data_IF_606216354549
#
_entry.id   IF_606216354549
#
_cell.length_a   1.000
_cell.length_b   1.000
_cell.length_c   1.000
_cell.angle_alpha   90.00
_cell.angle_beta   90.00
_cell.angle_gamma   90.00
#
_symmetry.space_group_name_H-M   'P 1'
#
loop_
_entity.id
_entity.type
_entity.pdbx_description
1 polymer ?
#
# COMPACT_ATOMS: atom_id res chain seq x y z
N UNK A 1 2.06 -1.98 11.78
CA UNK A 1 2.95 -2.23 10.15
C UNK A 1 2.53 -1.64 8.97
N UNK A 2 1.29 -0.92 8.32
CA UNK A 2 1.05 -0.61 7.47
C UNK A 2 2.21 0.84 7.14
N UNK A 3 2.16 1.74 8.48
CA UNK A 3 2.80 2.40 8.78
C UNK A 3 4.41 2.65 8.33
N UNK A 4 5.07 1.48 8.84
CA UNK A 4 6.31 1.03 8.91
C UNK A 4 6.95 0.77 7.15
N UNK A 5 5.71 0.11 6.51
CA UNK A 5 5.67 -0.32 5.49
C UNK A 5 6.22 0.65 4.02
N UNK A 6 5.20 1.60 4.56
CA UNK A 6 5.04 3.51 4.05
C UNK A 6 5.91 3.49 3.97
N UNK A 7 6.92 4.12 5.57
CA UNK A 7 8.04 4.77 5.67
C UNK A 7 9.21 4.30 4.96
N UNK A 8 9.13 3.13 5.03
CA UNK A 8 10.36 2.64 4.44
C UNK A 8 10.69 3.24 2.56
N UNK A 9 9.78 4.23 2.20
CA UNK A 9 10.14 4.78 0.97
C UNK A 9 11.26 6.19 1.85
N UNK A 10 10.45 6.79 2.88
CA UNK A 10 11.40 7.76 3.22
C UNK A 10 12.69 7.33 3.76
N UNK A 11 12.73 5.98 4.91
CA UNK A 11 14.25 5.91 4.69
C UNK A 11 15.41 5.40 3.62
N UNK A 12 14.46 4.79 2.62
CA UNK A 12 14.97 4.36 1.42
C UNK A 12 15.79 5.91 0.64
N UNK A 13 14.64 6.56 0.52
CA UNK A 13 15.09 7.70 -0.12
C UNK A 13 16.05 8.49 0.39
N UNK A 14 16.28 8.66 1.39
CA UNK A 14 17.27 8.74 2.29
C UNK A 14 18.46 8.67 2.25
N UNK A 15 18.31 7.13 2.44
CA UNK A 15 19.88 6.95 2.13
C UNK A 15 20.86 5.98 1.13
N UNK A 16 19.34 6.05 -0.39
CA UNK A 16 19.90 6.03 -1.54
C UNK A 16 19.32 7.06 -2.55
N UNK A 17 18.61 7.85 -2.38
CA UNK A 17 18.47 8.80 -3.31
C UNK A 17 19.24 9.71 -4.43
N UNK A 18 20.83 9.50 -3.91
CA UNK A 18 21.20 10.04 -4.83
C UNK A 18 21.68 8.57 -6.19
N UNK A 19 21.28 7.45 -5.72
CA UNK A 19 21.93 6.72 -6.96
C UNK A 19 20.51 5.55 -6.77
N UNK A 20 19.41 6.22 -7.33
CA UNK A 20 18.43 5.38 -7.34
C UNK A 20 18.42 4.06 -8.14
N UNK A 21 17.80 2.62 -7.77
CA UNK A 21 17.57 1.74 -8.74
C UNK A 21 17.59 2.13 -10.12
N UNK A 22 17.89 1.39 -11.14
CA UNK A 22 17.37 1.54 -12.51
C UNK A 22 15.75 1.57 -12.74
N UNK A 23 15.41 2.45 -13.68
CA UNK A 23 14.22 2.55 -13.90
C UNK A 23 12.89 3.19 -12.71
N UNK A 24 13.59 3.56 -11.60
CA UNK A 24 13.50 5.03 -10.85
C UNK A 24 13.71 6.31 -11.17
N UNK A 25 13.08 7.88 -11.12
CA UNK A 25 13.74 8.58 -11.87
C UNK A 25 13.52 10.21 -10.92
N UNK A 26 12.71 9.38 -9.64
CA UNK A 26 12.41 10.04 -8.72
C UNK A 26 13.30 11.79 -8.27
N UNK A 27 13.08 13.02 -7.99
CA UNK A 27 14.06 14.03 -8.12
C UNK A 27 13.79 14.36 -6.46
N UNK A 28 12.49 14.08 -5.61
CA UNK A 28 12.21 13.99 -4.61
C UNK A 28 11.13 12.80 -4.19
N UNK A 29 11.31 12.86 -2.47
CA UNK A 29 10.79 11.68 -1.82
C UNK A 29 9.25 11.80 -2.21
N UNK A 30 8.16 12.78 -2.55
CA UNK A 30 6.91 12.77 -3.45
C UNK A 30 6.81 12.21 -4.39
N UNK A 31 7.86 12.45 -5.44
CA UNK A 31 7.73 11.77 -6.79
C UNK A 31 8.25 10.76 -6.60
N UNK A 32 8.91 9.86 -5.48
CA UNK A 32 9.79 8.84 -5.31
C UNK A 32 8.19 7.62 -4.71
N UNK A 33 7.90 8.29 -3.77
CA UNK A 33 6.25 7.81 -3.17
C UNK A 33 5.23 7.68 -4.19
N UNK A 34 5.21 8.24 -5.49
CA UNK A 34 4.28 8.52 -6.43
C UNK A 34 4.70 7.09 -7.59
N UNK A 35 6.12 7.33 -8.02
CA UNK A 35 6.88 5.86 -8.93
C UNK A 35 6.87 4.57 -8.19
N UNK A 36 6.74 4.48 -7.17
CA UNK A 36 6.63 3.33 -6.22
C UNK A 36 5.02 3.10 -6.14
N UNK A 37 4.33 3.96 -6.44
CA UNK A 37 2.42 3.58 -6.29
C UNK A 37 2.19 3.40 -7.62
N UNK A 38 3.17 3.46 -8.65
CA UNK A 38 2.52 3.38 -10.08
C UNK A 38 2.89 1.67 -10.23
N UNK A 39 4.43 1.64 -9.50
CA UNK A 39 5.27 0.30 -9.94
C UNK A 39 4.42 -0.68 -8.98
N UNK A 40 4.01 -0.23 -7.51
CA UNK A 40 3.50 -1.41 -6.94
C UNK A 40 1.96 -0.23 -6.56
N UNK A 41 1.06 -1.06 -7.34
CA UNK A 41 -0.04 -0.19 -6.89
C UNK A 41 -0.43 -0.94 -5.17
N UNK A 42 -0.26 -2.16 -4.67
CA UNK A 42 -0.33 -2.50 -3.52
C UNK A 42 0.45 -1.09 -2.19
N UNK A 43 1.71 -0.50 -2.36
CA UNK A 43 2.64 0.49 -1.84
C UNK A 43 1.14 1.71 -2.04
N UNK A 44 0.76 1.82 -3.03
CA UNK A 44 -0.01 2.99 -3.02
C UNK A 44 -0.83 2.78 -1.95
N UNK A 45 -1.88 1.87 -1.75
CA UNK A 45 -2.94 1.41 -1.10
C UNK A 45 -2.86 1.47 0.46
N UNK A 46 -1.41 0.91 0.69
CA UNK A 46 -0.08 0.55 2.34
C UNK A 46 -0.45 2.14 2.63
N UNK A 47 -0.04 2.99 1.63
CA UNK A 47 0.70 4.55 2.27
C UNK A 47 -1.07 5.43 2.29
N UNK A 48 -1.96 5.42 1.42
CA UNK A 48 -3.13 5.70 1.58
C UNK A 48 -3.84 5.45 2.72
N UNK A 49 -3.53 3.91 3.41
CA UNK A 49 -4.24 3.47 4.73
C UNK A 49 -3.50 4.02 5.69
N UNK A 50 -1.88 4.40 6.06
CA UNK A 50 -1.35 4.76 6.30
C UNK A 50 -1.94 6.26 6.76
N UNK A 51 -1.71 7.08 5.72
CA UNK A 51 -2.04 8.51 5.60
C UNK A 51 -3.27 8.80 5.86
N UNK A 52 -4.55 7.87 6.00
CA UNK A 52 -5.92 8.22 6.41
C UNK A 52 -5.76 8.11 7.89
N UNK A 53 -5.41 6.88 8.07
CA UNK A 53 -5.26 6.59 9.38
C UNK A 53 -4.86 7.76 10.71
N UNK A 54 -3.81 8.26 9.69
CA UNK A 54 -2.99 9.88 10.37
C UNK A 54 -3.57 10.80 10.68
N UNK A 55 -4.60 11.05 9.39
CA UNK A 55 -5.07 12.12 8.86
C UNK A 55 -6.74 12.25 9.19
N UNK A 56 -7.07 11.01 9.83
CA UNK A 56 -8.97 10.66 9.25
C UNK A 56 -9.56 10.75 8.11
N UNK A 57 -8.85 11.68 7.83
CA UNK A 57 -9.24 11.53 5.88
C UNK A 57 -8.36 12.52 4.67
N UNK A 58 -7.94 11.91 3.79
CA UNK A 58 -7.16 12.42 2.63
C UNK A 58 -7.90 13.39 1.89
N UNK A 59 -7.52 14.96 1.25
CA UNK A 59 -7.47 15.37 0.21
C UNK A 59 -6.94 15.54 -0.60
N UNK A 60 -6.17 14.20 -1.42
CA UNK A 60 -5.09 14.44 -2.75
C UNK A 60 -6.18 13.13 -3.86
N UNK A 61 -6.40 14.00 -4.89
CA UNK A 61 -7.02 13.28 -5.63
C UNK A 61 -6.36 11.96 -5.95
N UNK A 62 -5.35 11.39 -5.83
CA UNK A 62 -4.76 10.43 -6.50
C UNK A 62 -4.33 9.83 -5.11
N UNK A 63 -5.09 9.21 -4.54
CA UNK A 63 -5.78 8.45 -3.39
C UNK A 63 -6.84 8.01 -3.30
N UNK A 64 -6.59 6.24 -2.92
CA UNK A 64 -7.66 5.56 -3.48
C UNK A 64 -8.42 5.21 -2.21
N UNK A 65 -7.98 5.20 -0.91
CA UNK A 65 -8.50 5.31 0.12
C UNK A 65 -8.24 6.65 0.73
N UNK A 66 -9.22 7.13 0.87
CA UNK A 66 -9.56 8.68 1.40
C UNK A 66 -10.35 9.05 2.86
N UNK A 67 -10.56 8.00 3.74
CA UNK A 67 -11.14 7.51 5.01
C UNK A 67 -11.11 6.63 5.89
N UNK A 68 -9.91 6.70 6.79
CA UNK A 68 -9.81 5.65 7.85
C UNK A 68 -10.72 5.14 8.07
N UNK A 69 -12.00 5.12 8.07
CA UNK A 69 -13.28 4.05 8.12
C UNK A 69 -13.53 3.27 6.92
N UNK A 70 -12.21 3.51 5.61
CA UNK A 70 -12.61 2.30 4.83
C UNK A 70 -11.44 0.91 5.05
N UNK A 71 -10.54 1.19 6.00
CA UNK A 71 -10.29 0.11 6.73
C UNK A 71 -11.01 -0.51 7.90
N UNK A 72 -12.06 -1.99 7.55
CA UNK A 72 -13.17 -2.41 8.47
C UNK A 72 -12.16 -3.95 8.87
N UNK A 73 -13.12 -4.45 10.12
CA UNK A 73 -12.44 -6.07 10.03
C UNK A 73 -14.04 -7.23 9.16
N UNK A 74 -13.74 -7.52 8.88
CA UNK A 74 -14.88 -8.00 8.22
C UNK A 74 -14.50 -9.82 7.21
N UNK A 75 -15.07 -10.51 6.82
CA UNK A 75 -14.95 -11.97 6.38
C UNK A 75 -15.18 -10.82 4.89
N UNK A 76 -14.14 -11.81 3.14
CA UNK A 76 -14.58 -11.37 2.36
C UNK A 76 -15.60 -12.66 1.84
N UNK A 77 -16.64 -12.57 1.49
CA UNK A 77 -17.75 -13.50 0.78
C UNK A 77 -17.26 -14.17 -0.24
N UNK A 78 -18.08 -14.99 -1.10
CA UNK A 78 -18.10 -15.54 -2.07
C UNK A 78 -17.86 -14.61 -3.33
N UNK A 79 -16.22 -14.51 -4.21
CA UNK A 79 -16.11 -13.63 -5.36
C UNK A 79 -16.12 -12.44 -4.90
N UNK A 80 -15.79 -12.04 -3.72
CA UNK A 80 -15.38 -10.10 -3.28
C UNK A 80 -14.11 -10.33 -3.17
N UNK A 81 -12.91 -11.69 -3.48
CA UNK A 81 -11.69 -11.43 -3.44
C UNK A 81 -11.27 -11.86 -4.75
N UNK A 82 -9.85 -11.23 -5.17
CA UNK A 82 -9.22 -11.22 -6.19
C UNK A 82 -8.94 -13.24 -6.53
N UNK A 83 -9.06 -13.33 -7.68
CA UNK A 83 -9.14 -14.70 -7.90
C UNK A 83 -7.52 -15.16 -7.15
N UNK A 84 -7.23 -16.23 -5.96
CA UNK A 84 -5.72 -15.89 -5.42
C UNK A 84 -5.46 -15.74 -4.44
N UNK A 85 -6.24 -14.68 -4.38
CA UNK A 85 -5.62 -13.68 -2.66
C UNK A 85 -6.41 -13.78 -1.83
N UNK A 86 -6.63 -15.42 -1.14
CA UNK A 86 -7.38 -15.43 0.16
C UNK A 86 -7.18 -17.00 0.44
N UNK A 87 -7.32 -17.24 1.85
CA UNK A 87 -7.60 -18.71 2.42
C UNK A 87 -9.34 -19.06 2.57
N UNK A 88 -9.64 -20.01 1.84
CA UNK A 88 -11.37 -19.83 1.95
C UNK A 88 -12.32 -20.23 3.19
N UNK A 89 -12.80 -19.10 3.38
CA UNK A 89 -13.65 -19.41 4.86
C UNK A 89 -12.79 -18.69 6.17
N UNK A 90 -11.80 -17.55 5.22
CA UNK A 90 -10.99 -16.87 6.67
C UNK A 90 -11.56 -16.48 7.64
N UNK A 91 -11.32 -16.50 8.81
CA UNK A 91 -11.55 -15.76 10.03
C UNK A 91 -11.83 -14.43 9.47
N UNK A 92 -12.28 -13.42 10.42
CA UNK A 92 -12.55 -11.78 10.37
C UNK A 92 -10.80 -11.29 10.27
N UNK A 93 -11.17 -10.83 8.69
CA UNK A 93 -9.51 -10.30 8.60
C UNK A 93 -10.13 -8.82 8.28
N UNK A 94 -8.65 -7.95 8.41
CA UNK A 94 -8.59 -6.37 8.16
C UNK A 94 -8.63 -6.64 6.48
N UNK A 95 -9.94 -6.02 5.73
CA UNK A 95 -10.42 -5.42 4.49
C UNK A 95 -9.80 -3.77 4.32
N UNK A 96 -9.33 -3.60 3.47
CA UNK A 96 -9.24 -2.07 2.37
C UNK A 96 -10.48 -2.46 1.46
N UNK A 97 -11.05 -0.79 1.54
CA UNK A 97 -12.03 -0.73 0.52
C UNK A 97 -11.44 0.58 -0.12
N UNK A 98 -11.75 0.53 -1.36
CA UNK A 98 -11.15 1.41 -1.81
C UNK A 98 -12.15 2.78 -2.43
N UNK A 99 -12.14 4.22 -2.71
CA UNK A 99 -12.79 4.74 -3.11
C UNK A 99 -13.76 4.49 -4.03
N UNK A 100 -13.51 3.39 -5.12
CA UNK A 100 -14.36 3.04 -6.38
C UNK A 100 -14.77 1.68 -5.49
N UNK A 101 -15.10 1.29 -4.77
CA UNK A 101 -15.21 0.27 -3.92
C UNK A 101 -14.91 -1.22 -3.78
N UNK A 102 -13.77 -1.33 -4.76
CA UNK A 102 -12.89 -2.42 -4.48
C UNK A 102 -12.63 -2.85 -3.10
N UNK A 103 -12.33 -4.09 -3.24
CA UNK A 103 -11.76 -4.65 -1.78
C UNK A 103 -10.73 -5.43 -1.84
N UNK A 104 -9.96 -5.16 -0.86
CA UNK A 104 -9.02 -5.99 -1.17
C UNK A 104 -8.18 -6.14 0.38
N UNK A 105 -7.60 -7.47 0.80
CA UNK A 105 -7.49 -8.22 2.05
C UNK A 105 -5.85 -7.90 2.29
N UNK A 106 -6.33 -7.08 3.26
CA UNK A 106 -4.96 -6.35 4.04
C UNK A 106 -3.14 -7.11 4.58
N UNK A 107 -3.70 -8.49 4.46
CA UNK A 107 -2.79 -9.07 4.56
C UNK A 107 -1.71 -9.10 2.90
N UNK A 108 -2.49 -9.29 1.90
CA UNK A 108 -2.22 -9.76 0.63
C UNK A 108 -1.66 -8.31 0.41
N UNK A 109 -1.86 -7.17 0.51
CA UNK A 109 -0.81 -5.59 0.13
C UNK A 109 0.05 -5.93 0.82
N UNK A 110 0.12 -6.14 1.98
CA UNK A 110 1.32 -6.07 3.24
C UNK A 110 2.42 -7.20 2.61
N UNK A 111 2.24 -8.27 2.20
CA UNK A 111 2.68 -9.22 1.85
C UNK A 111 3.64 -8.76 0.69
N UNK A 112 2.90 -8.01 -0.67
CA UNK A 112 3.10 -7.23 -2.05
C UNK A 112 4.23 -6.43 -1.79
N UNK A 113 4.18 -5.54 -0.67
CA UNK A 113 4.85 -4.51 -0.21
C UNK A 113 6.36 -4.87 0.31
N UNK A 114 6.33 -5.87 1.10
CA UNK A 114 7.36 -6.19 2.17
C UNK A 114 8.21 -6.72 1.04
N UNK A 115 7.49 -8.07 0.15
CA UNK A 115 8.28 -8.53 -1.18
C UNK A 115 9.10 -7.30 -2.15
N UNK A 116 8.24 -6.67 -2.16
CA UNK A 116 9.04 -5.03 -3.52
C UNK A 116 9.74 -4.71 -2.70
N UNK A 117 10.07 -4.84 -1.15
CA UNK A 117 11.27 -3.80 -0.52
C UNK A 117 12.28 -4.97 -0.22
N UNK A 118 11.85 -6.02 0.04
CA UNK A 118 12.88 -7.21 -0.04
C UNK A 118 13.67 -7.36 -1.73
N UNK A 119 12.98 -6.92 -2.41
CA UNK A 119 13.92 -7.14 -3.75
C UNK A 119 14.54 -5.69 -3.98
N UNK A 120 14.13 -4.32 -3.58
CA UNK A 120 14.44 -3.18 -3.67
C UNK A 120 16.37 -3.08 -2.79
N UNK A 121 16.16 -3.79 -1.54
CA UNK A 121 17.22 -3.53 -0.71
C UNK A 121 18.31 -4.89 -0.69
N UNK A 122 17.83 -5.81 -1.81
CA UNK A 122 18.61 -7.27 -1.74
C UNK A 122 19.94 -7.15 -3.08
N UNK A 123 19.81 -5.32 -3.58
CA UNK A 123 20.09 -5.06 -4.80
C UNK A 123 21.17 -4.09 -4.36
#
# INVERSE_FOLDING_TARGET
MAVNLAHLADYFFCSFGEALPHGYQAKNLRDFKAELGEKCPAYGLIRDVSDSHKHAKLDRYSARVSDARQTSVGSMGYGEAEYGSGCYGSPSEVVVITDDGQKHHFSSLVMTVDSMWQNLLSN
#
